data_IF_030245294820
#
_entry.id   IF_030245294820
#
_cell.length_a   1.000
_cell.length_b   1.000
_cell.length_c   1.000
_cell.angle_alpha   90.00
_cell.angle_beta   90.00
_cell.angle_gamma   90.00
#
_symmetry.space_group_name_H-M   'P 1'
#
loop_
_entity.id
_entity.type
_entity.pdbx_description
1 polymer ?
#
# COMPACT_ATOMS: atom_id res chain seq x y z
N UNK A 1 -6.86 4.20 64.81
CA UNK A 1 -6.07 3.58 64.08
C UNK A 1 -6.80 2.58 63.14
N UNK A 2 -6.15 2.89 61.70
CA UNK A 2 -6.52 1.97 60.81
C UNK A 2 -7.50 2.16 59.67
N UNK A 3 -7.83 3.03 58.77
CA UNK A 3 -8.87 3.28 57.98
C UNK A 3 -7.72 2.15 57.04
N UNK A 4 -8.97 0.51 56.48
CA UNK A 4 -8.06 -0.09 55.26
C UNK A 4 -8.51 0.54 53.67
N UNK A 5 -7.47 0.43 53.39
CA UNK A 5 -8.03 1.51 51.81
C UNK A 5 -7.56 -0.03 51.19
N UNK A 6 -8.81 -0.70 50.61
CA UNK A 6 -8.99 -1.30 49.30
C UNK A 6 -8.40 -0.75 47.95
N UNK A 7 -7.29 -0.98 48.00
CA UNK A 7 -6.98 -0.92 46.06
C UNK A 7 -7.46 -2.52 45.53
N UNK A 8 -8.58 -1.63 44.26
CA UNK A 8 -9.15 -2.66 43.72
C UNK A 8 -8.06 -2.55 42.43
N UNK A 9 -7.35 -3.84 42.12
CA UNK A 9 -6.49 -4.05 41.24
C UNK A 9 -7.06 -4.48 40.13
N UNK A 10 -7.42 -3.06 39.08
CA UNK A 10 -7.85 -3.48 37.51
C UNK A 10 -6.59 -4.51 36.92
N UNK A 11 -6.79 -5.71 37.26
CA UNK A 11 -6.15 -6.80 36.11
C UNK A 11 -6.64 -6.68 34.80
N UNK A 12 -6.31 -5.91 33.68
CA UNK A 12 -6.71 -5.96 32.41
C UNK A 12 -6.00 -7.16 31.54
N UNK A 13 -6.93 -7.33 31.61
CA UNK A 13 -7.07 -8.77 30.50
C UNK A 13 -6.14 -8.14 29.01
N UNK A 14 -5.32 -8.43 29.11
CA UNK A 14 -3.71 -8.09 27.96
C UNK A 14 -4.34 -9.06 26.68
N UNK A 15 -5.66 -8.80 26.06
CA UNK A 15 -5.65 -9.85 24.92
C UNK A 15 -4.36 -10.27 24.02
N UNK A 16 -3.75 -11.73 24.33
CA UNK A 16 -2.91 -11.89 23.24
C UNK A 16 -3.16 -12.24 21.85
N UNK A 17 -2.89 -11.35 21.17
CA UNK A 17 -3.14 -11.29 20.03
C UNK A 17 -1.87 -12.09 19.17
N UNK A 18 -2.42 -12.93 18.96
CA UNK A 18 -1.17 -13.91 18.27
C UNK A 18 -0.72 -13.08 17.04
N UNK A 19 -0.01 -12.81 16.64
CA UNK A 19 0.82 -11.86 15.46
C UNK A 19 0.56 -12.52 14.50
N UNK A 20 0.03 -12.14 13.52
CA UNK A 20 -0.14 -12.28 12.17
C UNK A 20 0.92 -12.05 11.09
N UNK A 21 1.11 -12.79 9.97
CA UNK A 21 2.15 -12.52 8.80
C UNK A 21 1.49 -11.19 8.17
N UNK A 22 2.67 -10.87 7.42
CA UNK A 22 2.43 -9.76 6.67
C UNK A 22 2.18 -10.53 5.32
N UNK A 23 1.19 -10.40 4.20
CA UNK A 23 1.00 -11.37 2.74
C UNK A 23 0.58 -10.05 1.61
N UNK A 24 1.91 -9.48 1.59
CA UNK A 24 1.67 -8.60 0.74
C UNK A 24 0.66 -9.01 -0.56
N UNK A 25 -0.66 -7.84 -1.14
CA UNK A 25 -1.29 -7.93 -2.13
C UNK A 25 -1.87 -9.41 -1.98
N UNK A 26 -2.13 -9.54 -0.85
CA UNK A 26 -3.45 -10.72 -0.37
C UNK A 26 -4.65 -9.81 -0.19
N UNK A 27 -5.84 -10.23 -0.15
CA UNK A 27 -6.90 -9.50 0.32
C UNK A 27 -7.09 -10.02 1.87
N UNK A 28 -6.41 -8.84 2.68
CA UNK A 28 -6.63 -8.33 3.62
C UNK A 28 -7.90 -8.31 4.44
N UNK A 29 -8.22 -9.59 5.98
CA UNK A 29 -9.44 -9.42 5.91
C UNK A 29 -9.51 -8.71 7.26
N UNK A 30 -10.22 -7.82 8.00
CA UNK A 30 -10.36 -7.12 9.21
C UNK A 30 -10.79 -8.45 9.93
N UNK A 31 -10.53 -7.87 11.62
CA UNK A 31 -11.18 -8.85 12.48
C UNK A 31 -12.40 -9.73 12.98
N UNK A 32 -13.43 -8.47 11.84
CA UNK A 32 -14.71 -9.08 11.44
C UNK A 32 -15.15 -10.29 10.50
N UNK A 33 -13.45 -10.38 10.10
CA UNK A 33 -13.85 -10.97 8.89
C UNK A 33 -14.04 -10.20 7.36
N UNK A 34 -14.33 -8.88 7.27
CA UNK A 34 -14.52 -8.17 6.29
C UNK A 34 -13.13 -7.54 5.33
N UNK A 35 -13.47 -7.15 4.14
CA UNK A 35 -12.27 -6.28 3.61
C UNK A 35 -11.92 -5.59 4.62
N UNK A 36 -10.42 -5.63 4.60
CA UNK A 36 -9.76 -4.38 4.88
C UNK A 36 -9.52 -3.18 3.83
N UNK A 37 -10.39 -2.42 3.31
CA UNK A 37 -10.61 -1.51 2.75
C UNK A 37 -10.34 -0.37 3.46
N UNK A 38 -9.10 0.09 3.33
CA UNK A 38 -8.21 1.60 3.46
C UNK A 38 -6.97 1.66 2.12
N UNK A 39 -7.32 2.40 1.09
CA UNK A 39 -6.20 2.44 0.10
C UNK A 39 -6.01 4.07 0.32
N UNK A 40 -4.16 4.14 -0.34
CA UNK A 40 -3.76 4.91 -0.28
C UNK A 40 -3.51 5.99 1.09
N UNK A 41 -3.63 4.84 1.81
CA UNK A 41 -4.06 5.67 3.33
C UNK A 41 -2.55 5.91 3.90
N UNK A 42 -2.50 6.17 5.17
CA UNK A 42 -1.09 6.81 5.96
C UNK A 42 -1.45 6.32 7.84
N UNK A 43 -0.36 6.29 8.21
CA UNK A 43 -0.33 5.68 9.56
C UNK A 43 0.01 6.74 10.39
N UNK A 44 -1.29 6.64 11.45
CA UNK A 44 -1.30 7.30 12.63
C UNK A 44 -0.33 6.53 13.92
N UNK A 45 -0.16 6.86 14.94
CA UNK A 45 0.41 6.42 16.36
C UNK A 45 -0.42 7.18 17.50
N UNK A 46 -1.46 6.56 18.46
CA UNK A 46 -1.65 7.14 19.33
C UNK A 46 -0.64 7.26 20.26
N UNK A 47 -0.03 8.38 20.65
CA UNK A 47 0.92 8.31 21.64
C UNK A 47 0.67 7.76 23.10
N UNK A 48 -0.59 7.75 23.60
CA UNK A 48 -0.56 7.15 25.08
C UNK A 48 -0.31 5.70 25.05
N UNK A 49 -1.32 5.33 23.96
CA UNK A 49 -1.05 3.64 23.63
C UNK A 49 0.19 3.00 23.24
N UNK A 50 0.85 3.61 22.20
CA UNK A 50 1.32 2.93 21.21
C UNK A 50 0.72 2.17 20.03
N UNK A 51 -0.53 2.18 19.63
CA UNK A 51 -1.98 1.59 19.10
C UNK A 51 -0.93 2.28 17.18
N UNK A 52 -1.25 1.78 16.46
CA UNK A 52 -1.10 1.98 15.17
C UNK A 52 -2.40 2.01 14.69
N UNK A 53 -2.86 3.09 14.04
CA UNK A 53 -4.35 3.52 13.39
C UNK A 53 -3.80 3.74 11.56
N UNK A 54 -4.29 3.34 11.15
CA UNK A 54 -4.15 3.36 9.42
C UNK A 54 -5.73 3.63 9.09
N UNK A 55 -5.48 4.81 8.45
CA UNK A 55 -6.63 6.09 7.80
C UNK A 55 -6.49 5.49 6.02
N UNK A 56 -7.60 5.27 5.51
CA UNK A 56 -7.07 5.02 3.92
C UNK A 56 -8.82 5.03 3.18
N UNK A 57 -8.46 5.37 2.03
CA UNK A 57 -9.62 5.76 1.05
C UNK A 57 -10.17 4.16 1.26
N UNK A 58 -11.57 4.50 1.71
CA UNK A 58 -12.70 3.71 1.45
C UNK A 58 -13.36 3.19 -0.05
N UNK A 59 -12.93 2.33 -0.73
CA UNK A 59 -13.66 2.25 -2.29
C UNK A 59 -14.61 1.28 -1.99
N UNK A 60 -15.93 1.91 -2.55
CA UNK A 60 -17.43 0.91 -2.49
C UNK A 60 -17.17 0.14 -3.70
N UNK A 61 -17.71 -0.60 -4.11
CA UNK A 61 -18.04 -1.64 -4.63
C UNK A 61 -19.07 -1.42 -5.74
N UNK A 62 -18.47 -1.14 -7.38
CA UNK A 62 -19.07 -0.21 -8.61
C UNK A 62 -18.83 0.66 -8.49
N UNK A 63 -18.52 1.29 -7.52
CA UNK A 63 -18.03 3.20 -7.62
C UNK A 63 -16.62 3.17 -7.73
N UNK A 64 -16.16 4.33 -8.10
CA UNK A 64 -14.74 4.41 -8.70
C UNK A 64 -14.38 4.77 -7.50
N UNK A 65 -14.93 6.36 -6.71
CA UNK A 65 -14.46 6.94 -5.36
C UNK A 65 -15.56 7.69 -4.51
N UNK A 66 -15.65 8.14 -3.72
CA UNK A 66 -16.14 9.05 -2.45
C UNK A 66 -16.95 8.27 -1.27
N UNK A 67 -16.39 7.30 -1.37
CA UNK A 67 -16.58 6.52 0.17
C UNK A 67 -16.11 6.42 1.15
N UNK A 68 -15.62 8.40 1.33
CA UNK A 68 -14.91 8.85 2.55
C UNK A 68 -13.62 8.34 2.83
N UNK A 69 -13.57 8.62 4.09
CA UNK A 69 -11.88 7.85 4.62
C UNK A 69 -12.35 6.64 5.65
N UNK A 70 -11.89 5.28 5.89
CA UNK A 70 -11.95 4.66 6.29
C UNK A 70 -10.95 4.46 7.56
N UNK A 71 -10.85 4.11 8.97
CA UNK A 71 -9.92 3.36 9.69
C UNK A 71 -9.92 2.74 10.28
N UNK A 72 -9.15 1.83 10.72
CA UNK A 72 -8.69 0.45 11.38
C UNK A 72 -7.24 1.07 12.62
N UNK A 73 -7.49 -0.06 13.34
CA UNK A 73 -6.58 -0.20 14.38
C UNK A 73 -5.59 -1.25 14.73
N UNK A 74 -4.70 -1.65 15.03
CA UNK A 74 -3.59 -2.68 15.23
C UNK A 74 -2.32 -2.11 16.25
N UNK A 75 -2.40 -3.74 16.88
CA UNK A 75 -1.10 -4.04 17.87
C UNK A 75 0.02 -4.19 16.75
N UNK A 76 0.30 -4.69 15.62
CA UNK A 76 1.34 -5.50 15.24
C UNK A 76 1.18 -5.14 13.59
N UNK A 77 0.28 -4.44 12.98
CA UNK A 77 0.74 -3.98 11.66
C UNK A 77 0.11 -4.81 10.61
N UNK A 78 -0.74 -6.09 11.46
CA UNK A 78 -1.10 -7.55 10.39
C UNK A 78 -2.32 -7.51 10.90
N UNK A 79 -2.64 -7.24 12.08
CA UNK A 79 -4.25 -7.71 12.86
C UNK A 79 -5.06 -6.37 12.99
N UNK A 80 -6.04 -6.58 12.00
CA UNK A 80 -6.54 -5.20 11.60
C UNK A 80 -7.93 -4.89 12.28
N UNK A 81 -8.33 -3.84 13.43
CA UNK A 81 -9.54 -3.91 14.04
C UNK A 81 -10.71 -2.59 13.48
N UNK A 82 -11.26 -2.83 12.84
CA UNK A 82 -12.41 -1.85 12.12
C UNK A 82 -13.19 -0.73 12.82
N UNK A 83 -12.96 0.62 13.27
CA UNK A 83 -13.77 1.37 13.38
C UNK A 83 -14.19 2.53 12.58
N UNK A 84 -14.85 1.94 11.38
CA UNK A 84 -15.90 2.42 10.61
C UNK A 84 -15.24 3.78 9.62
N UNK A 85 -15.72 3.93 9.24
CA UNK A 85 -15.53 5.76 8.55
C UNK A 85 -15.08 6.52 9.44
N UNK A 86 -13.77 6.95 9.81
CA UNK A 86 -13.20 8.69 10.21
C UNK A 86 -13.72 9.58 9.41
N UNK A 87 -14.02 9.58 8.25
CA UNK A 87 -14.57 11.06 7.84
C UNK A 87 -15.93 10.26 6.99
N UNK A 88 -17.24 10.17 7.06
CA UNK A 88 -18.11 10.18 6.51
C UNK A 88 -18.84 10.64 4.64
N UNK A 89 -18.97 10.62 3.76
CA UNK A 89 -19.41 11.47 2.95
C UNK A 89 -20.66 11.98 3.10
N UNK A 90 -20.63 13.39 2.71
CA UNK A 90 -22.00 14.54 3.40
C UNK A 90 -22.58 14.81 1.87
N UNK A 91 -24.13 14.24 1.71
CA UNK A 91 -24.98 14.37 0.89
C UNK A 91 -24.38 15.96 0.07
N UNK A 92 -24.91 16.44 -0.88
CA UNK A 92 -24.47 17.71 -1.16
C UNK A 92 -23.76 18.75 -0.47
N UNK A 93 -22.57 17.56 -0.33
CA UNK A 93 -21.39 18.98 0.50
C UNK A 93 -20.49 19.03 -0.83
N UNK A 94 -19.73 20.51 -0.92
CA UNK A 94 -19.27 20.99 -2.04
C UNK A 94 -17.76 19.64 -2.23
N UNK A 95 -16.97 19.88 -0.76
CA UNK A 95 -15.81 18.77 -0.91
C UNK A 95 -15.69 17.72 -0.51
N UNK A 96 -16.64 17.45 0.24
CA UNK A 96 -16.94 16.04 0.68
C UNK A 96 -17.76 15.10 0.76
N UNK A 97 -18.67 15.34 -0.44
CA UNK A 97 -19.64 14.30 -1.27
C UNK A 97 -19.26 12.95 -1.93
N UNK A 98 -19.90 12.15 -1.76
CA UNK A 98 -19.57 11.04 -2.42
C UNK A 98 -19.56 10.87 -4.07
N UNK A 99 -19.48 12.11 -4.50
CA UNK A 99 -19.28 12.43 -6.11
C UNK A 99 -17.67 13.37 -6.27
N UNK A 100 -17.17 13.51 -4.67
CA UNK A 100 -16.13 14.02 -5.05
C UNK A 100 -15.09 12.92 -4.52
N UNK A 101 -13.81 13.45 -5.05
CA UNK A 101 -12.45 12.56 -4.83
C UNK A 101 -11.99 13.07 -3.05
N UNK A 102 -12.09 12.06 -2.43
CA UNK A 102 -11.28 12.11 -1.10
C UNK A 102 -10.17 11.24 -0.91
N UNK A 103 -8.93 11.53 -1.55
CA UNK A 103 -8.15 10.77 -2.00
C UNK A 103 -6.45 11.21 -0.61
N UNK A 104 -6.40 10.13 -0.61
CA UNK A 104 -4.57 9.90 0.32
C UNK A 104 -4.44 10.75 1.57
N UNK A 105 -5.89 10.01 2.76
CA UNK A 105 -5.52 10.74 3.56
C UNK A 105 -4.25 10.64 4.44
N UNK A 106 -4.21 11.13 5.18
CA UNK A 106 -2.86 11.43 6.34
C UNK A 106 -3.13 11.94 7.61
N UNK A 107 -2.95 11.60 8.74
CA UNK A 107 -3.66 11.94 10.19
C UNK A 107 -2.39 12.38 10.70
N UNK A 108 -2.43 13.69 11.31
CA UNK A 108 -1.17 14.16 12.45
C UNK A 108 -1.89 14.76 13.65
N UNK A 109 -1.22 14.55 14.66
CA UNK A 109 -1.73 15.14 16.01
C UNK A 109 -1.37 16.64 16.33
N UNK A 110 -2.13 17.28 16.36
CA UNK A 110 -1.67 19.11 16.89
C UNK A 110 -1.99 19.12 18.67
N UNK A 111 -0.50 19.40 19.15
CA UNK A 111 -0.42 19.12 20.57
C UNK A 111 -1.28 20.40 20.81
N UNK A 112 -0.91 21.80 20.02
CA UNK A 112 -1.36 22.98 20.03
C UNK A 112 -2.94 23.59 20.35
N UNK A 113 -3.38 22.36 19.35
CA UNK A 113 -5.67 22.00 19.56
C UNK A 113 -5.81 21.31 20.54
N UNK A 114 -4.93 20.00 20.68
CA UNK A 114 -4.92 18.77 21.19
C UNK A 114 -5.90 17.77 20.52
N UNK A 115 -5.92 18.23 19.17
CA UNK A 115 -6.99 17.32 18.33
C UNK A 115 -6.36 16.52 16.97
N UNK A 116 -6.88 15.87 16.71
CA UNK A 116 -6.22 15.26 15.80
C UNK A 116 -6.92 15.74 14.07
N UNK A 117 -5.61 16.15 13.40
CA UNK A 117 -6.15 16.99 12.17
C UNK A 117 -5.84 15.74 10.40
N UNK A 118 -6.72 15.47 10.38
CA UNK A 118 -6.90 14.74 8.50
C UNK A 118 -6.99 15.68 7.68
N UNK A 119 -5.58 15.75 6.93
CA UNK A 119 -5.77 16.22 5.50
C UNK A 119 -5.59 15.11 4.19
N UNK A 120 -5.66 16.11 3.67
CA UNK A 120 -6.34 15.02 2.16
C UNK A 120 -6.15 15.61 0.69
N UNK A 121 -6.23 14.52 -0.67
CA UNK A 121 -6.21 15.70 -1.39
C UNK A 121 -7.69 15.58 -1.99
N UNK A 122 -8.23 16.47 -1.67
CA UNK A 122 -9.99 17.00 -2.63
C UNK A 122 -9.82 17.67 -3.70
N UNK A 123 -10.66 16.74 -4.64
CA UNK A 123 -11.00 17.18 -6.36
C UNK A 123 -12.37 16.62 -6.46
N UNK A 124 -12.74 16.87 -7.73
CA UNK A 124 -14.34 17.00 -8.57
C UNK A 124 -13.91 15.21 -9.17
N UNK A 125 -14.52 14.94 -10.09
CA UNK A 125 -14.54 13.96 -10.96
C UNK A 125 -13.82 14.40 -12.38
N UNK A 126 -13.08 15.38 -12.22
CA UNK A 126 -12.53 15.78 -13.43
C UNK A 126 -10.94 16.33 -12.82
N UNK A 127 -10.47 16.43 -11.75
CA UNK A 127 -9.86 16.61 -11.69
C UNK A 127 -9.13 18.06 -11.92
N UNK A 128 -10.05 19.22 -11.21
CA UNK A 128 -10.55 20.25 -11.45
C UNK A 128 -10.21 21.55 -10.30
N UNK A 129 -10.47 20.61 -9.17
CA UNK A 129 -10.38 21.74 -8.16
C UNK A 129 -9.20 21.72 -7.55
N UNK A 130 -8.16 20.84 -7.66
CA UNK A 130 -6.83 20.81 -6.93
C UNK A 130 -6.57 21.56 -5.54
N UNK A 131 -7.52 20.90 -4.74
CA UNK A 131 -7.30 21.75 -3.21
C UNK A 131 -6.71 20.53 -1.76
N UNK A 132 -6.27 21.28 -0.96
CA UNK A 132 -6.45 20.18 0.05
C UNK A 132 -7.25 20.29 1.04
N UNK A 133 -8.08 19.28 1.50
CA UNK A 133 -8.82 19.14 2.37
C UNK A 133 -8.67 19.01 4.27
N UNK A 134 -9.42 19.57 5.43
CA UNK A 134 -8.93 20.01 6.75
C UNK A 134 -10.02 19.20 7.52
N UNK A 135 -10.07 18.44 7.80
CA UNK A 135 -10.94 17.55 9.27
C UNK A 135 -10.38 17.68 10.09
N UNK A 136 -11.45 18.04 11.36
CA UNK A 136 -10.62 17.59 12.85
C UNK A 136 -11.55 16.47 13.64
N UNK A 137 -10.45 15.81 14.47
CA UNK A 137 -11.25 15.32 15.91
C UNK A 137 -10.76 15.27 16.97
N UNK A 138 -11.60 14.82 18.03
CA UNK A 138 -11.01 15.19 19.38
C UNK A 138 -10.12 13.45 19.89
N UNK A 139 -10.64 12.51 18.66
CA UNK A 139 -10.30 11.22 19.43
C UNK A 139 -9.59 10.49 17.71
N UNK A 140 -8.58 10.28 17.67
CA UNK A 140 -7.55 9.39 16.66
C UNK A 140 -8.56 8.50 15.41
N UNK A 141 -9.62 7.79 16.16
CA UNK A 141 -10.74 7.08 15.10
C UNK A 141 -11.70 7.87 14.21
N UNK A 142 -11.37 9.49 15.00
CA UNK A 142 -12.72 10.37 14.51
C UNK A 142 -14.20 9.95 15.90
N UNK A 143 -15.19 10.43 15.18
CA UNK A 143 -15.58 11.20 14.06
C UNK A 143 -14.87 12.47 13.51
N UNK A 144 -14.15 12.38 12.22
CA UNK A 144 -13.59 13.59 11.61
C UNK A 144 -14.72 14.77 11.03
N UNK A 145 -14.63 16.01 11.44
CA UNK A 145 -15.31 17.30 11.34
C UNK A 145 -14.48 17.68 10.09
N UNK A 146 -15.15 18.29 9.03
CA UNK A 146 -14.61 18.95 7.84
C UNK A 146 -14.85 19.89 8.42
N UNK A 147 -13.32 21.33 7.98
CA UNK A 147 -12.94 22.66 8.31
C UNK A 147 -13.17 23.36 7.35
N UNK A 148 -12.11 23.11 6.18
CA UNK A 148 -11.60 23.46 5.37
C UNK A 148 -11.13 23.23 3.85
N UNK A 149 -11.45 23.18 2.71
CA UNK A 149 -10.51 23.07 1.66
C UNK A 149 -9.91 24.18 1.10
N UNK A 150 -8.68 24.17 1.34
CA UNK A 150 -7.44 25.12 0.33
C UNK A 150 -6.65 24.55 -0.87
N UNK A 151 -6.48 25.82 -1.43
CA UNK A 151 -4.77 26.06 -2.02
C UNK A 151 -3.64 26.75 -1.64
N UNK A 152 -3.20 25.63 -1.45
CA UNK A 152 -1.93 25.34 -0.62
C UNK A 152 -0.86 26.65 -0.82
N UNK A 153 -0.50 27.85 0.01
CA UNK A 153 0.54 29.08 -0.73
C UNK A 153 -0.11 29.00 -1.45
N UNK A 154 -1.58 29.31 -2.40
CA UNK A 154 -2.22 29.83 -3.83
C UNK A 154 -1.54 28.98 -5.15
N UNK A 155 -0.78 27.81 -4.75
CA UNK A 155 -0.77 26.55 -5.47
C UNK A 155 -1.87 25.55 -5.70
N UNK A 156 -1.39 24.84 -6.49
CA UNK A 156 -2.56 23.28 -6.70
C UNK A 156 -1.97 22.25 -5.93
N UNK A 157 -2.73 21.08 -5.31
CA UNK A 157 -2.53 20.50 -4.92
C UNK A 157 -3.34 19.20 -5.29
N UNK A 158 -2.63 17.87 -5.84
CA UNK A 158 -3.39 16.91 -5.85
C UNK A 158 -2.75 15.66 -5.24
N UNK A 159 -2.42 14.42 -5.69
CA UNK A 159 -1.78 13.48 -4.39
C UNK A 159 -0.85 13.87 -3.79
N UNK A 160 -1.39 13.82 -2.41
CA UNK A 160 -0.91 14.33 -1.16
C UNK A 160 -0.62 13.34 -0.36
N UNK A 161 0.44 13.65 0.85
CA UNK A 161 1.24 12.80 1.54
C UNK A 161 1.63 13.81 2.57
N UNK A 162 2.32 12.96 3.86
CA UNK A 162 2.18 13.86 5.00
C UNK A 162 3.68 13.00 5.30
N UNK A 163 4.32 14.38 6.19
CA UNK A 163 5.48 13.96 6.96
C UNK A 163 5.68 14.37 8.03
N UNK A 164 6.22 14.11 9.10
CA UNK A 164 6.30 14.76 10.68
C UNK A 164 8.00 14.05 11.01
N UNK A 165 8.85 14.81 10.96
CA UNK A 165 10.11 14.84 10.95
C UNK A 165 10.71 14.50 12.90
N UNK A 166 10.92 13.83 13.14
CA UNK A 166 10.84 12.95 14.45
C UNK A 166 12.07 13.68 15.42
N UNK A 167 12.56 14.27 14.75
CA UNK A 167 13.94 15.31 15.57
C UNK A 167 13.16 16.12 15.81
N UNK A 168 12.66 17.12 14.70
CA UNK A 168 12.05 18.70 15.53
C UNK A 168 10.60 18.94 15.94
N UNK A 169 10.26 17.33 15.44
CA UNK A 169 8.63 17.59 15.23
C UNK A 169 7.94 18.16 14.61
N UNK A 170 8.47 18.99 13.47
CA UNK A 170 7.64 19.79 12.63
C UNK A 170 6.89 18.81 11.88
N UNK A 171 6.00 19.38 11.16
CA UNK A 171 5.25 18.91 10.34
C UNK A 171 5.18 18.97 9.27
N UNK A 172 4.99 18.61 7.78
CA UNK A 172 5.15 18.76 6.13
C UNK A 172 4.14 18.49 5.55
N UNK A 173 3.23 19.01 4.44
CA UNK A 173 2.67 18.87 3.93
C UNK A 173 3.64 17.99 2.28
N UNK A 174 2.95 17.34 1.57
CA UNK A 174 3.81 16.81 0.56
C UNK A 174 2.77 16.63 -0.70
N UNK A 175 2.86 17.07 -1.91
CA UNK A 175 2.17 17.19 -2.59
C UNK A 175 2.27 17.68 -4.27
N UNK A 176 1.93 17.14 -5.36
CA UNK A 176 1.99 17.55 -6.65
C UNK A 176 1.20 18.19 -6.89
N UNK A 177 1.53 19.63 -7.88
CA UNK A 177 1.34 20.68 -8.13
C UNK A 177 0.27 20.41 -9.61
N UNK A 178 -0.81 19.57 -9.63
CA UNK A 178 -1.20 19.68 -10.90
C UNK A 178 -0.66 18.75 -11.96
N UNK A 179 -1.90 18.54 -13.64
CA UNK A 179 -0.61 17.99 -14.29
C UNK A 179 -0.33 18.66 -15.39
N UNK A 180 -0.28 20.14 -15.40
CA UNK A 180 -0.12 21.09 -16.48
C UNK A 180 1.60 21.13 -16.26
N UNK A 181 2.11 21.88 -17.80
CA UNK A 181 3.57 21.79 -17.62
C UNK A 181 4.12 22.60 -16.83
N UNK A 182 3.02 23.51 -16.68
CA UNK A 182 3.75 24.56 -15.49
C UNK A 182 4.14 23.70 -13.86
N UNK A 183 3.37 22.96 -13.72
CA UNK A 183 2.50 22.38 -12.40
C UNK A 183 3.07 21.15 -12.20
N UNK A 184 3.99 20.57 -12.51
CA UNK A 184 4.51 19.31 -12.75
C UNK A 184 5.81 18.85 -11.56
N UNK A 185 5.54 19.66 -10.50
CA UNK A 185 6.48 19.60 -9.68
C UNK A 185 5.95 18.95 -7.68
N UNK A 186 6.78 18.24 -7.38
CA UNK A 186 6.07 18.15 -5.91
C UNK A 186 7.00 18.85 -4.96
N UNK A 187 6.08 19.22 -4.17
CA UNK A 187 6.27 20.52 -3.09
C UNK A 187 6.55 19.60 -1.87
N UNK A 188 7.62 19.81 -1.15
CA UNK A 188 7.10 19.47 0.94
C UNK A 188 7.38 21.30 1.06
N UNK A 189 6.29 21.49 1.89
CA UNK A 189 6.07 22.58 2.82
C UNK A 189 5.36 22.52 4.15
N UNK A 190 6.24 23.22 5.17
CA UNK A 190 5.36 23.41 6.47
C UNK A 190 4.20 23.65 6.96
N UNK A 191 3.64 22.61 7.81
CA UNK A 191 2.69 22.97 8.22
C UNK A 191 3.10 24.24 9.32
N UNK A 192 1.97 25.36 9.71
CA UNK A 192 1.93 26.26 10.88
C UNK A 192 1.74 25.20 11.84
N UNK A 193 2.28 25.56 12.83
CA UNK A 193 2.35 24.97 14.23
C UNK A 193 0.99 24.59 14.90
N UNK A 194 0.23 24.59 14.39
CA UNK A 194 -1.72 24.43 14.79
C UNK A 194 -2.00 23.02 13.69
N UNK A 195 -1.37 23.33 13.25
CA UNK A 195 -1.53 22.10 11.64
C UNK A 195 -2.92 22.31 10.68
N UNK A 196 -3.33 23.56 11.12
CA UNK A 196 -4.32 24.33 10.02
C UNK A 196 -4.31 24.58 8.34
N UNK A 197 -2.77 25.03 8.41
CA UNK A 197 -2.43 25.88 7.33
C UNK A 197 -1.39 25.20 6.92
N UNK A 198 -0.56 25.40 5.87
CA UNK A 198 0.98 25.50 5.05
C UNK A 198 1.27 26.85 4.91
N UNK A 199 3.05 27.25 5.87
CA UNK A 199 3.19 28.62 5.93
C UNK A 199 4.20 28.65 4.90
N UNK A 200 4.90 27.71 4.65
CA UNK A 200 6.21 27.85 3.43
C UNK A 200 6.59 26.75 2.78
N UNK A 201 6.86 27.04 1.58
CA UNK A 201 7.97 25.94 0.52
C UNK A 201 9.45 25.34 1.35
N UNK A 202 9.05 24.43 1.67
CA UNK A 202 10.62 23.80 2.08
C UNK A 202 11.36 23.65 1.10
N UNK A 203 11.37 22.61 -0.09
CA UNK A 203 11.65 22.19 -0.62
C UNK A 203 10.74 22.24 -2.33
N UNK A 204 11.36 22.28 -3.59
CA UNK A 204 10.03 22.27 -4.37
C UNK A 204 11.44 20.82 -5.25
N UNK A 205 10.66 19.72 -5.45
CA UNK A 205 11.04 18.43 -6.75
C UNK A 205 10.35 19.13 -7.96
N UNK A 206 10.94 20.15 -8.45
CA UNK A 206 10.69 20.44 -10.41
C UNK A 206 11.42 19.55 -11.35
N UNK A 207 10.82 19.43 -12.81
CA UNK A 207 10.76 18.45 -13.49
C UNK A 207 10.58 17.13 -13.80
N UNK A 208 10.74 16.38 -12.93
CA UNK A 208 10.27 15.27 -12.55
C UNK A 208 8.87 14.45 -13.28
N UNK A 209 7.61 15.09 -13.56
CA UNK A 209 6.38 14.76 -13.14
C UNK A 209 6.51 13.54 -11.90
N UNK A 210 6.16 14.08 -10.64
CA UNK A 210 5.88 12.96 -10.09
C UNK A 210 4.76 13.03 -9.02
N UNK A 211 4.30 12.10 -8.65
CA UNK A 211 3.29 12.14 -7.69
C UNK A 211 3.36 11.30 -6.34
N UNK A 212 2.23 10.83 -5.53
CA UNK A 212 2.14 10.20 -4.81
C UNK A 212 3.41 9.86 -3.63
N UNK A 213 3.48 11.24 -2.68
CA UNK A 213 5.01 11.14 -2.74
C UNK A 213 4.58 11.05 -1.04
N UNK A 214 5.80 10.52 -0.84
CA UNK A 214 6.13 10.25 0.95
C UNK A 214 7.55 10.48 0.75
N UNK A 215 8.02 10.46 2.71
CA UNK A 215 9.32 10.58 3.00
C UNK A 215 9.95 9.98 4.37
N UNK A 216 10.71 8.92 3.78
CA UNK A 216 11.14 8.29 5.11
C UNK A 216 12.65 9.06 5.65
N UNK A 217 12.86 9.52 7.06
CA UNK A 217 13.46 9.59 7.96
C UNK A 217 14.36 8.28 8.48
N UNK A 218 15.42 8.83 8.54
CA UNK A 218 16.96 8.43 9.01
C UNK A 218 17.61 8.58 9.73
N UNK A 219 18.30 8.03 11.15
CA UNK A 219 19.00 9.10 11.72
C UNK A 219 19.59 10.41 10.92
N UNK A 220 20.50 9.42 9.83
CA UNK A 220 21.21 10.66 8.88
C UNK A 220 20.38 11.40 7.72
N UNK A 221 19.93 10.52 7.24
CA UNK A 221 19.18 11.19 5.85
C UNK A 221 17.81 11.36 5.59
N UNK A 222 17.10 12.05 5.00
CA UNK A 222 15.65 12.03 4.57
C UNK A 222 15.92 11.17 2.64
N UNK A 223 14.79 10.27 2.89
CA UNK A 223 14.45 9.82 1.51
C UNK A 223 13.00 10.01 1.37
N UNK A 224 12.83 11.04 -0.01
CA UNK A 224 11.66 10.99 -0.66
C UNK A 224 11.52 9.64 -1.59
N UNK A 225 10.34 9.14 -1.47
CA UNK A 225 9.81 8.24 -2.45
C UNK A 225 8.64 8.68 -3.30
N UNK A 226 8.68 8.57 -4.67
CA UNK A 226 7.57 9.01 -5.15
C UNK A 226 7.24 8.46 -6.81
N UNK A 227 6.01 8.09 -7.16
CA UNK A 227 5.74 7.50 -8.67
C UNK A 227 5.79 8.65 -9.68
N UNK A 228 6.05 8.27 -11.06
CA UNK A 228 5.50 8.99 -12.19
C UNK A 228 4.06 8.93 -12.35
N UNK A 229 3.71 10.37 -13.00
CA UNK A 229 2.27 10.41 -12.97
C UNK A 229 1.74 9.63 -14.63
N UNK A 230 1.23 8.42 -13.92
CA UNK A 230 0.80 7.62 -14.93
C UNK A 230 -0.85 7.05 -14.60
N UNK A 231 -1.26 7.41 -13.79
CA UNK A 231 -2.74 7.29 -12.99
C UNK A 231 -2.61 5.34 -12.36
N UNK A 232 -3.27 5.29 -12.29
CA UNK A 232 -3.42 3.75 -11.42
C UNK A 232 -2.92 2.82 -12.01
N UNK A 233 -2.12 3.20 -13.32
CA UNK A 233 -0.74 1.93 -13.66
C UNK A 233 0.13 2.15 -13.09
N UNK A 234 0.61 1.00 -13.24
CA UNK A 234 1.96 0.88 -11.96
C UNK A 234 3.43 1.76 -12.94
N UNK A 235 4.25 2.14 -11.73
CA UNK A 235 5.51 2.53 -12.67
C UNK A 235 6.56 2.15 -11.75
N UNK A 236 7.82 2.90 -12.26
CA UNK A 236 8.98 2.30 -11.01
C UNK A 236 9.23 3.48 -10.37
N UNK A 237 8.59 3.66 -9.00
CA UNK A 237 8.97 4.41 -7.54
C UNK A 237 10.48 4.58 -7.63
N UNK A 238 10.49 6.11 -7.61
CA UNK A 238 11.97 6.59 -7.58
C UNK A 238 12.11 7.03 -5.61
N UNK A 239 13.46 6.76 -5.18
CA UNK A 239 14.45 7.25 -4.29
C UNK A 239 14.96 8.39 -4.84
N UNK A 240 15.06 9.66 -3.70
CA UNK A 240 15.74 10.63 -3.90
C UNK A 240 16.37 10.86 -2.12
N UNK A 241 17.70 11.47 -1.73
CA UNK A 241 18.24 11.10 -0.81
C UNK A 241 18.79 12.73 -0.84
N UNK A 242 18.78 13.15 0.97
CA UNK A 242 19.02 14.55 1.36
C UNK A 242 19.64 14.02 2.60
N UNK A 243 20.75 14.84 3.17
CA UNK A 243 21.28 15.22 4.83
C UNK A 243 19.82 16.20 5.49
N UNK A 244 18.80 17.16 4.62
CA UNK A 244 18.36 18.29 5.19
C UNK A 244 16.82 17.86 4.38
N UNK A 245 16.23 18.61 4.58
CA UNK A 245 14.39 18.15 3.87
C UNK A 245 14.77 19.54 2.68
N UNK A 246 15.72 20.89 2.91
CA UNK A 246 15.87 21.91 2.32
C UNK A 246 16.97 21.67 0.92
N UNK A 247 17.19 20.02 1.31
CA UNK A 247 18.24 20.02 0.24
C UNK A 247 19.79 20.11 0.51
N UNK A 248 20.81 19.99 -0.47
CA UNK A 248 19.85 19.58 -2.15
C UNK A 248 19.82 17.82 -2.08
N UNK A 249 18.58 17.41 -2.64
CA UNK A 249 18.12 16.38 -3.16
C UNK A 249 18.99 15.62 -4.01
N UNK A 250 19.56 14.26 -3.96
CA UNK A 250 20.12 13.48 -5.18
C UNK A 250 19.47 13.34 -6.19
N UNK A 251 19.82 12.62 -7.57
CA UNK A 251 19.00 12.68 -8.47
C UNK A 251 18.15 11.42 -8.27
N UNK A 252 17.29 10.92 -8.52
CA UNK A 252 15.94 10.05 -8.58
C UNK A 252 16.99 8.80 -9.01
N UNK A 253 16.52 7.75 -8.45
CA UNK A 253 17.08 6.11 -8.55
C UNK A 253 15.99 5.12 -8.53
N UNK A 254 15.80 4.59 -8.93
CA UNK A 254 14.59 3.14 -8.65
C UNK A 254 15.10 2.29 -7.25
N UNK A 255 13.56 2.06 -6.79
CA UNK A 255 13.54 1.65 -5.31
C UNK A 255 13.86 0.15 -5.74
N UNK A 256 13.20 -0.26 -6.64
CA UNK A 256 13.35 -1.86 -6.92
C UNK A 256 14.16 -2.02 -8.21
N UNK A 257 14.02 -3.66 -8.60
CA UNK A 257 14.56 -3.76 -9.79
C UNK A 257 13.68 -3.15 -10.91
N UNK A 258 14.35 -2.53 -11.86
CA UNK A 258 13.76 -1.75 -13.28
C UNK A 258 12.74 -3.09 -13.79
N UNK A 259 11.49 -2.32 -14.25
CA UNK A 259 10.58 -3.31 -14.98
C UNK A 259 9.41 -4.05 -13.76
N UNK A 260 10.13 -4.15 -12.93
CA UNK A 260 8.79 -4.58 -11.96
C UNK A 260 7.85 -3.71 -11.86
N UNK A 261 7.73 -2.15 -11.83
CA UNK A 261 7.15 -1.08 -11.59
C UNK A 261 7.01 -1.11 -10.09
N UNK A 262 7.74 -1.30 -9.08
CA UNK A 262 8.21 -1.67 -7.83
C UNK A 262 7.25 -2.48 -7.82
N UNK A 263 7.11 -3.95 -8.14
CA UNK A 263 6.10 -5.38 -8.10
C UNK A 263 4.88 -5.04 -8.29
N UNK A 264 4.36 -4.05 -9.24
CA UNK A 264 3.13 -3.32 -9.56
C UNK A 264 2.38 -3.06 -8.62
N UNK A 265 3.40 -1.47 -7.93
CA UNK A 265 2.28 -0.99 -7.18
C UNK A 265 2.86 0.81 -7.38
N UNK A 266 1.86 1.20 -6.21
CA UNK A 266 2.52 2.93 -6.35
C UNK A 266 2.55 3.12 -4.73
N UNK A 267 3.33 4.17 -4.68
CA UNK A 267 3.89 4.86 -3.10
C UNK A 267 2.29 5.25 -2.53
N UNK A 268 1.97 5.38 -1.17
CA UNK A 268 1.11 5.79 -0.34
C UNK A 268 1.49 6.35 0.71
N UNK A 269 2.48 5.55 1.75
CA UNK A 269 3.27 5.73 2.44
C UNK A 269 4.37 5.38 2.83
N UNK A 270 5.22 5.55 3.84
CA UNK A 270 6.21 5.43 4.43
C UNK A 270 6.33 5.11 5.87
N UNK A 271 7.07 3.82 7.02
CA UNK A 271 7.27 4.22 7.78
C UNK A 271 8.03 3.61 8.45
N UNK A 272 8.64 4.53 9.57
CA UNK A 272 10.18 3.69 10.29
C UNK A 272 9.34 3.13 12.13
N UNK A 273 9.46 2.13 12.09
CA UNK A 273 9.90 1.67 13.12
C UNK A 273 11.07 1.15 14.21
N UNK A 274 10.76 2.06 15.22
CA UNK A 274 11.96 1.86 16.47
C UNK A 274 11.55 0.92 17.05
N UNK A 275 12.18 -0.10 16.80
CA UNK A 275 12.22 -1.65 17.65
C UNK A 275 13.18 -1.45 18.38
N UNK A 276 13.39 -2.60 19.29
CA UNK A 276 14.19 -2.64 20.78
C UNK A 276 15.70 -3.27 20.66
N UNK A 277 15.54 -3.93 19.44
CA UNK A 277 16.88 -4.57 18.66
C UNK A 277 17.34 -3.89 17.72
N UNK A 278 16.23 -3.57 16.67
CA UNK A 278 16.86 -3.06 15.14
C UNK A 278 15.87 -1.68 14.58
N UNK A 279 16.11 -1.25 14.40
CA UNK A 279 15.09 -0.11 13.59
C UNK A 279 14.96 -0.57 11.67
N UNK A 280 13.17 -0.81 11.95
CA UNK A 280 12.98 -1.00 10.46
C UNK A 280 12.32 -0.07 10.00
N UNK A 281 12.22 -0.15 8.61
CA UNK A 281 11.85 0.64 7.84
C UNK A 281 10.67 0.08 6.78
N UNK A 282 9.17 0.25 6.18
CA UNK A 282 8.47 0.05 5.44
C UNK A 282 7.82 1.03 4.28
N UNK A 283 8.09 0.38 3.20
CA UNK A 283 7.32 1.28 2.33
C UNK A 283 5.85 0.80 2.05
N UNK A 284 4.93 1.23 2.37
CA UNK A 284 3.38 0.79 2.25
C UNK A 284 2.81 1.83 1.11
N UNK A 285 2.08 0.77 0.48
CA UNK A 285 1.31 1.04 -1.34
C UNK A 285 0.25 0.15 -1.80
N UNK A 286 -0.09 0.73 -2.91
CA UNK A 286 -1.38 0.27 -2.81
C UNK A 286 -1.06 -0.42 -4.59
N UNK A 287 -1.02 -1.96 -4.85
CA UNK A 287 -1.86 -2.59 -5.81
C UNK A 287 -2.67 -2.12 -6.67
N UNK A 288 -2.88 -0.93 -7.26
CA UNK A 288 -4.08 -0.61 -7.55
C UNK A 288 -5.26 -1.30 -9.17
N UNK A 289 -6.17 -1.80 -8.96
CA UNK A 289 -6.99 -2.15 -9.86
C UNK A 289 -8.17 -1.54 -10.68
N UNK A 290 -7.20 -0.96 -11.68
CA UNK A 290 -8.23 0.24 -12.42
C UNK A 290 -9.88 0.02 -12.97
N UNK A 291 -10.07 -1.56 -13.31
CA UNK A 291 -11.69 -1.80 -13.98
C UNK A 291 -12.51 -2.40 -12.23
N UNK A 292 -11.77 -2.75 -10.96
CA UNK A 292 -12.51 -2.46 -9.83
C UNK A 292 -11.49 -2.36 -8.80
N UNK A 293 -11.00 -0.59 -8.52
CA UNK A 293 -10.70 0.39 -7.25
C UNK A 293 -11.12 -0.78 -6.01
N UNK A 294 -12.05 -1.19 -5.65
CA UNK A 294 -12.38 -1.97 -4.51
C UNK A 294 -12.07 -3.19 -4.07
N UNK A 295 -11.29 -3.64 -5.40
CA UNK A 295 -10.34 -5.22 -5.06
C UNK A 295 -8.84 -4.93 -5.25
N UNK A 296 -8.27 -3.52 -5.45
CA UNK A 296 -7.22 -3.23 -4.83
C UNK A 296 -6.71 -3.55 -3.85
N UNK A 297 -4.91 -3.79 -3.67
CA UNK A 297 -4.13 -4.44 -2.84
C UNK A 297 -3.60 -3.75 -2.07
N UNK A 298 -3.54 -4.19 -0.57
CA UNK A 298 -2.19 -3.54 -0.11
C UNK A 298 -0.93 -4.43 -0.26
N UNK A 299 -0.01 -3.72 -0.60
CA UNK A 299 1.35 -4.12 -0.24
C UNK A 299 2.32 -3.45 0.50
N UNK A 300 2.69 -4.20 1.30
CA UNK A 300 3.20 -3.32 2.21
C UNK A 300 4.99 -4.47 2.60
N UNK A 301 6.00 -3.66 2.58
CA UNK A 301 7.55 -4.31 1.80
C UNK A 301 8.43 -3.78 3.33
N UNK A 302 9.54 -4.22 3.83
CA UNK A 302 10.48 -4.28 4.29
C UNK A 302 11.71 -3.25 3.56
N UNK A 303 12.16 -1.91 3.74
CA UNK A 303 13.21 -1.20 3.24
C UNK A 303 14.62 -1.66 3.72
N UNK A 304 15.66 -1.70 3.02
CA UNK A 304 16.87 -2.04 3.21
C UNK A 304 17.61 -0.27 2.69
N UNK A 305 18.25 -0.11 3.42
CA UNK A 305 18.98 0.96 3.71
C UNK A 305 20.48 1.28 3.53
N UNK A 306 20.88 1.82 2.92
CA UNK A 306 22.56 1.89 2.38
C UNK A 306 23.15 3.16 2.80
N UNK A 307 23.21 3.92 4.13
CA UNK A 307 23.31 5.05 4.45
C UNK A 307 24.60 5.75 3.63
N UNK A 308 25.59 4.55 3.21
CA UNK A 308 26.85 4.83 2.92
C UNK A 308 26.97 5.26 1.27
N UNK A 309 26.27 4.41 0.58
CA UNK A 309 25.64 4.86 -0.77
C UNK A 309 25.00 5.77 -0.53
N UNK A 310 24.04 6.31 0.05
CA UNK A 310 22.78 7.04 0.27
C UNK A 310 21.84 6.55 -0.60
N UNK A 311 21.60 5.14 -0.75
CA UNK A 311 20.63 4.37 -1.49
C UNK A 311 20.01 3.88 -0.60
N UNK A 312 18.59 3.43 -0.81
CA UNK A 312 17.68 2.51 -0.49
C UNK A 312 16.46 1.15 -1.49
N UNK A 313 16.50 0.19 -0.91
CA UNK A 313 15.99 -1.00 -1.86
C UNK A 313 14.51 -1.10 -1.32
N UNK A 314 13.03 -1.24 -2.14
CA UNK A 314 12.03 -2.17 -1.53
C UNK A 314 12.30 -3.47 -1.58
N UNK A 315 12.13 -4.78 -0.56
CA UNK A 315 12.20 -5.58 -0.86
C UNK A 315 11.30 -6.91 -0.96
N UNK A 316 10.88 -7.39 -1.64
CA UNK A 316 10.05 -8.27 -1.98
C UNK A 316 10.11 -9.66 -0.98
N UNK A 317 9.17 -10.10 -0.51
CA UNK A 317 8.89 -11.58 0.18
C UNK A 317 7.11 -11.74 0.07
N UNK A 318 6.98 -12.62 -0.73
CA UNK A 318 5.55 -13.12 -0.34
C UNK A 318 4.78 -13.07 0.75
N UNK A 319 5.60 -13.58 1.97
CA UNK A 319 5.23 -13.71 3.67
C UNK A 319 6.23 -13.38 4.35
N UNK A 320 5.87 -12.46 5.26
CA UNK A 320 7.19 -12.31 5.98
C UNK A 320 6.23 -11.75 7.41
N UNK A 321 6.85 -12.45 8.74
CA UNK A 321 7.20 -12.06 10.17
C UNK A 321 7.63 -10.79 10.40
N UNK A 322 6.54 -9.73 11.24
CA UNK A 322 7.32 -8.71 11.77
C UNK A 322 6.82 -8.73 13.33
N UNK A 323 7.70 -8.18 13.95
CA UNK A 323 7.79 -8.47 15.11
C UNK A 323 7.72 -6.49 15.13
N UNK A 324 6.62 -5.63 15.80
CA UNK A 324 7.13 -4.43 15.72
C UNK A 324 7.58 -3.71 16.84
N UNK A 325 7.58 -4.46 18.04
CA UNK A 325 8.41 -4.72 19.38
C UNK A 325 9.98 -4.41 19.49
N UNK A 326 10.70 -5.68 18.73
CA UNK A 326 11.57 -5.98 18.82
C UNK A 326 12.44 -5.27 17.28
N UNK A 327 11.41 -4.56 16.25
CA UNK A 327 11.99 -4.58 14.81
C UNK A 327 12.43 -5.08 14.12
N UNK A 328 12.36 -6.33 14.59
CA UNK A 328 12.90 -8.06 13.62
C UNK A 328 11.65 -8.07 12.55
N UNK A 329 12.28 -8.40 11.55
CA UNK A 329 11.41 -9.63 10.71
C UNK A 329 12.12 -9.70 9.96
N UNK A 330 11.25 -11.21 9.52
CA UNK A 330 12.04 -12.95 8.77
C UNK A 330 10.89 -13.32 7.61
N UNK A 331 11.50 -13.47 6.39
CA UNK A 331 10.72 -14.04 5.19
C UNK A 331 10.36 -15.31 5.68
N UNK A 332 9.45 -15.88 5.62
CA UNK A 332 8.43 -16.98 5.57
C UNK A 332 8.98 -17.81 4.72
N UNK A 333 9.75 -19.29 4.62
CA UNK A 333 10.26 -20.11 4.01
C UNK A 333 9.19 -21.27 3.48
N UNK A 334 8.46 -20.88 2.21
CA UNK A 334 7.71 -22.02 1.97
C UNK A 334 8.85 -23.27 0.97
N UNK A 335 7.60 -24.05 0.02
CA UNK A 335 8.12 -25.22 -0.54
C UNK A 335 7.90 -25.12 -2.18
N UNK A 336 8.97 -24.63 -3.04
CA UNK A 336 8.43 -24.24 -4.50
C UNK A 336 8.50 -25.50 -5.27
N UNK A 337 7.32 -25.61 -6.23
CA UNK A 337 7.23 -26.37 -6.94
C UNK A 337 6.84 -25.40 -8.98
N UNK A 338 7.59 -26.24 -9.37
CA UNK A 338 8.05 -25.08 -10.41
C UNK A 338 7.34 -25.30 -11.69
N UNK A 339 7.00 -25.02 -13.11
CA UNK A 339 6.00 -25.42 -14.09
C UNK A 339 6.57 -26.47 -14.69
N UNK A 340 8.21 -26.78 -14.82
CA UNK A 340 9.12 -27.40 -15.28
C UNK A 340 8.19 -29.02 -14.94
N UNK A 341 8.07 -29.22 -13.92
CA UNK A 341 7.57 -30.44 -13.48
C UNK A 341 5.71 -30.83 -13.02
N UNK A 342 5.26 -30.11 -13.79
CA UNK A 342 3.64 -30.00 -14.08
C UNK A 342 3.24 -31.27 -14.89
N UNK A 343 2.29 -31.76 -14.91
CA UNK A 343 1.22 -32.23 -15.69
C UNK A 343 0.72 -31.48 -16.33
N UNK A 344 0.55 -31.47 -17.38
CA UNK A 344 0.14 -30.65 -18.74
C UNK A 344 -1.58 -31.15 -18.91
N UNK A 345 -2.06 -30.26 -19.53
CA UNK A 345 -3.33 -30.93 -20.14
C UNK A 345 -3.86 -29.51 -21.13
N UNK A 346 -4.81 -30.32 -21.91
CA UNK A 346 -5.57 -29.30 -23.05
C UNK A 346 -4.00 -28.57 -23.84
N UNK A 347 -4.41 -27.41 -24.33
CA UNK A 347 -3.62 -26.84 -25.20
C UNK A 347 -2.13 -26.70 -24.35
N UNK A 348 -2.02 -26.34 -23.13
CA UNK A 348 -0.77 -26.17 -22.01
C UNK A 348 0.37 -26.72 -23.08
N UNK A 349 1.36 -26.13 -22.85
CA UNK A 349 2.74 -26.36 -23.46
C UNK A 349 3.93 -25.66 -22.39
N UNK A 350 5.09 -26.81 -22.14
CA UNK A 350 6.37 -26.08 -21.72
C UNK A 350 6.81 -25.31 -22.85
N UNK A 351 7.51 -24.07 -22.68
CA UNK A 351 8.44 -22.69 -23.03
C UNK A 351 9.58 -22.46 -22.87
N UNK A 352 10.57 -22.88 -23.37
CA UNK A 352 11.31 -21.82 -23.02
C UNK A 352 11.81 -20.45 -21.93
N UNK A 353 12.20 -20.25 -21.66
CA UNK A 353 12.02 -18.82 -21.29
C UNK A 353 12.92 -18.62 -19.86
N UNK A 354 14.37 -18.31 -20.74
CA UNK A 354 15.71 -17.76 -19.98
C UNK A 354 15.93 -16.71 -18.31
N UNK A 355 14.55 -16.50 -18.31
CA UNK A 355 14.09 -15.38 -17.08
C UNK A 355 13.69 -16.82 -15.95
N UNK A 356 12.58 -17.78 -16.82
CA UNK A 356 11.80 -18.39 -15.82
C UNK A 356 12.74 -19.46 -14.92
N UNK A 357 12.40 -19.92 -13.56
CA UNK A 357 13.00 -20.85 -12.79
C UNK A 357 13.42 -22.85 -14.22
N UNK A 358 14.80 -23.18 -13.88
CA UNK A 358 15.16 -23.72 -14.66
C UNK A 358 14.85 -23.56 -16.07
N UNK A 359 14.94 -22.31 -16.84
CA UNK A 359 14.33 -21.59 -17.83
C UNK A 359 13.32 -22.23 -18.92
N UNK A 360 12.21 -22.18 -17.90
CA UNK A 360 11.06 -22.96 -18.80
C UNK A 360 9.74 -22.51 -18.08
N UNK A 361 8.81 -22.39 -18.04
CA UNK A 361 7.38 -22.09 -18.00
C UNK A 361 6.67 -22.28 -18.55
N UNK A 362 5.71 -22.61 -17.99
CA UNK A 362 3.86 -23.36 -18.21
C UNK A 362 2.78 -22.39 -19.47
N UNK A 363 2.96 -22.55 -20.22
CA UNK A 363 2.14 -21.69 -21.08
C UNK A 363 1.22 -22.09 -21.99
N UNK A 364 0.48 -21.27 -22.92
CA UNK A 364 -0.77 -21.41 -23.97
C UNK A 364 -1.87 -20.35 -23.00
N UNK A 365 -1.02 -19.78 -21.98
CA UNK A 365 -1.85 -18.60 -21.13
C UNK A 365 -1.81 -17.26 -21.77
N UNK A 366 -1.41 -17.52 -22.59
CA UNK A 366 -1.10 -15.87 -23.39
C UNK A 366 -0.14 -14.76 -22.49
N UNK A 367 0.69 -14.37 -23.41
CA UNK A 367 1.96 -13.39 -22.32
C UNK A 367 1.33 -12.19 -22.29
N UNK A 368 1.87 -11.42 -20.74
CA UNK A 368 1.40 -10.70 -20.49
C UNK A 368 2.30 -9.46 -20.66
N UNK A 369 3.75 -9.51 -21.87
CA UNK A 369 4.16 -8.35 -21.49
C UNK A 369 4.30 -7.47 -21.64
N UNK A 370 3.77 -6.47 -21.29
CA UNK A 370 3.65 -4.90 -21.81
C UNK A 370 4.88 -4.01 -21.76
N UNK A 371 5.11 -3.24 -23.43
CA UNK A 371 6.18 -2.60 -23.37
C UNK A 371 5.49 -1.08 -22.91
N UNK A 372 6.40 -0.27 -22.67
CA UNK A 372 6.34 0.98 -21.86
C UNK A 372 5.47 2.10 -22.80
N UNK A 373 5.02 1.31 -23.81
CA UNK A 373 4.14 2.43 -24.83
C UNK A 373 3.53 3.34 -24.42
N UNK A 374 3.93 5.26 -24.68
CA UNK A 374 2.90 5.89 -24.88
C UNK A 374 1.16 5.75 -25.30
N UNK A 375 0.51 6.18 -24.02
CA UNK A 375 -0.47 6.20 -24.47
C UNK A 375 -1.29 4.52 -23.99
N UNK A 376 -0.71 4.05 -23.74
CA UNK A 376 -0.76 2.43 -23.56
C UNK A 376 -1.09 1.53 -24.85
N UNK A 377 -1.28 2.28 -25.57
CA UNK A 377 -1.42 1.81 -27.14
C UNK A 377 -0.67 0.38 -27.53
N UNK A 378 -1.00 -0.96 -27.78
CA UNK A 378 -0.23 -1.91 -27.87
C UNK A 378 0.12 -2.29 -29.27
N UNK A 379 0.72 -3.03 -29.19
CA UNK A 379 1.35 -3.61 -30.86
C UNK A 379 0.70 -4.26 -31.61
N UNK A 380 -0.62 -4.12 -31.65
CA UNK A 380 -1.93 -4.37 -32.47
C UNK A 380 -2.78 -3.48 -33.08
N UNK A 381 -2.38 -2.77 -34.15
CA UNK A 381 -3.16 -1.98 -34.62
C UNK A 381 -4.64 -2.06 -34.95
N UNK A 382 -5.61 -1.57 -34.23
CA UNK A 382 -7.14 -2.15 -34.09
C UNK A 382 -7.75 -2.70 -33.36
N UNK A 383 -7.03 -3.35 -32.41
CA UNK A 383 -7.31 -4.64 -31.16
C UNK A 383 -8.15 -3.74 -30.13
N UNK A 384 -8.84 -4.43 -29.88
CA UNK A 384 -9.70 -4.02 -28.21
C UNK A 384 -9.07 -5.17 -27.18
N UNK A 385 -8.54 -4.23 -25.95
CA UNK A 385 -7.53 -4.12 -24.70
C UNK A 385 -8.39 -5.35 -24.55
N UNK A 386 -7.24 -6.20 -23.35
CA UNK A 386 -7.49 -7.49 -22.96
C UNK A 386 -6.66 -7.42 -21.48
N UNK A 387 -7.47 -6.57 -20.60
CA UNK A 387 -6.25 -6.30 -19.31
C UNK A 387 -6.40 -7.28 -18.28
N UNK A 388 -7.12 -8.57 -18.56
CA UNK A 388 -7.15 -8.83 -16.89
C UNK A 388 -6.92 -10.90 -17.64
N UNK A 389 -5.78 -11.50 -17.06
CA UNK A 389 -5.60 -12.38 -16.74
C UNK A 389 -6.16 -13.18 -15.58
N UNK A 390 -7.21 -14.25 -15.22
CA UNK A 390 -8.17 -14.71 -14.57
C UNK A 390 -7.82 -16.36 -14.27
N UNK A 391 -6.52 -16.56 -13.20
CA UNK A 391 -6.89 -18.36 -12.96
C UNK A 391 -7.91 -18.82 -12.57
N UNK A 392 -8.48 -19.72 -13.00
CA UNK A 392 -9.31 -21.22 -12.44
C UNK A 392 -8.01 -22.03 -11.33
N UNK A 393 -8.33 -22.11 -10.44
CA UNK A 393 -7.60 -22.57 -8.88
C UNK A 393 -8.40 -24.02 -8.57
N UNK A 394 -7.66 -25.26 -9.13
CA UNK A 394 -9.10 -26.47 -8.51
C UNK A 394 -8.31 -27.33 -7.52
N UNK A 395 -8.71 -27.34 -6.26
CA UNK A 395 -8.25 -27.98 -5.23
C UNK A 395 -8.67 -29.32 -5.72
N UNK A 396 -7.47 -30.63 -5.45
CA UNK A 396 -8.14 -32.12 -5.34
C UNK A 396 -9.06 -32.27 -6.27
N UNK A 397 -9.45 -31.83 -7.51
CA UNK A 397 -9.96 -32.06 -8.71
C UNK A 397 -11.89 -31.46 -8.25
N UNK A 398 -11.68 -30.71 -7.14
CA UNK A 398 -12.93 -30.01 -6.71
C UNK A 398 -13.33 -29.16 -7.89
N UNK A 399 -13.90 -29.51 -9.01
CA UNK A 399 -14.51 -28.42 -9.61
C UNK A 399 -15.84 -27.87 -9.43
N UNK A 400 -16.46 -28.15 -8.37
CA UNK A 400 -17.68 -27.28 -7.68
C UNK A 400 -16.66 -26.09 -6.93
N UNK A 401 -15.63 -26.04 -6.72
CA UNK A 401 -15.29 -24.88 -5.57
C UNK A 401 -13.94 -24.33 -6.46
N UNK A 402 -14.04 -23.70 -7.42
CA UNK A 402 -13.27 -22.82 -8.44
C UNK A 402 -13.11 -21.80 -7.41
N UNK A 403 -11.33 -21.58 -7.29
CA UNK A 403 -10.75 -20.46 -6.51
C UNK A 403 -10.17 -19.15 -7.96
N UNK A 404 -10.84 -18.66 -7.47
CA UNK A 404 -10.17 -17.15 -8.59
C UNK A 404 -8.80 -16.70 -8.51
N UNK A 405 -7.69 -16.76 -9.33
CA UNK A 405 -6.46 -16.23 -8.73
C UNK A 405 -6.98 -14.91 -10.09
N UNK A 406 -6.73 -13.54 -9.24
CA UNK A 406 -6.45 -11.84 -10.22
C UNK A 406 -5.09 -12.53 -10.28
N UNK A 407 -4.49 -12.10 -11.83
CA UNK A 407 -3.18 -12.23 -12.20
C UNK A 407 -2.84 -11.11 -12.93
N UNK A 408 -2.01 -9.85 -11.93
CA UNK A 408 -1.61 -8.43 -12.64
C UNK A 408 -1.04 -9.08 -13.84
N UNK A 409 -0.86 -7.70 -14.22
CA UNK A 409 -0.09 -7.28 -15.24
C UNK A 409 1.38 -7.41 -15.29
N UNK A 410 2.88 -8.27 -16.00
CA UNK A 410 4.25 -7.86 -15.43
C UNK A 410 4.79 -7.42 -17.19
N UNK A 411 5.65 -6.94 -16.95
CA UNK A 411 6.80 -6.67 -18.37
C UNK A 411 7.16 -8.19 -18.97
N UNK A 412 7.60 -7.88 -20.33
CA UNK A 412 8.17 -9.19 -21.04
C UNK A 412 9.30 -9.43 -19.98
N UNK A 413 8.81 -11.18 -19.46
CA UNK A 413 10.38 -11.64 -19.15
C UNK A 413 10.43 -11.05 -17.62
N UNK A 414 9.61 -10.56 -16.90
CA UNK A 414 9.27 -9.92 -15.57
C UNK A 414 8.61 -10.96 -14.81
N UNK A 415 9.17 -11.56 -13.87
CA UNK A 415 8.24 -12.85 -12.81
C UNK A 415 7.89 -11.84 -11.86
N UNK A 416 6.33 -11.56 -11.41
CA UNK A 416 5.97 -11.26 -10.15
C UNK A 416 5.26 -12.22 -9.51
N UNK A 417 4.86 -12.22 -8.47
CA UNK A 417 4.25 -13.32 -7.58
C UNK A 417 2.72 -12.72 -7.14
N UNK A 418 1.38 -13.53 -7.13
CA UNK A 418 0.52 -13.07 -6.32
C UNK A 418 -0.26 -14.08 -5.38
N UNK A 419 -0.63 -13.74 -3.90
CA UNK A 419 -0.79 -14.48 -3.32
C UNK A 419 -2.51 -14.97 -3.65
N UNK A 420 -2.61 -16.63 -2.89
CA UNK A 420 -3.77 -17.29 -2.93
C UNK A 420 -3.70 -17.87 -1.53
N UNK A 421 -4.81 -18.31 -1.16
CA UNK A 421 -5.27 -18.54 0.47
C UNK A 421 -6.15 -20.08 -0.08
N UNK A 422 -5.81 -21.23 0.04
CA UNK A 422 -6.35 -22.12 -0.29
C UNK A 422 -6.42 -23.63 1.09
N UNK A 423 -7.86 -24.08 1.05
CA UNK A 423 -7.79 -25.06 2.04
C UNK A 423 -7.33 -26.28 2.14
N UNK A 424 -5.85 -26.29 2.20
CA UNK A 424 -5.16 -27.61 1.61
C UNK A 424 -5.38 -28.80 2.96
N UNK A 425 -5.61 -29.72 2.19
CA UNK A 425 -5.93 -30.78 3.89
C UNK A 425 -4.18 -31.44 4.04
N UNK A 426 -3.79 -32.41 4.95
CA UNK A 426 -2.81 -32.77 5.45
C UNK A 426 -2.58 -34.00 4.53
N UNK A 427 -1.34 -33.72 4.41
CA UNK A 427 -1.01 -34.67 2.90
C UNK A 427 -0.52 -34.20 1.37
N UNK A 428 -0.94 -35.22 0.71
CA UNK A 428 -0.90 -34.56 -0.69
C UNK A 428 -1.81 -34.12 -0.80
N UNK A 429 -1.60 -32.90 -1.37
CA UNK A 429 -2.75 -31.89 -2.54
C UNK A 429 -2.49 -31.64 -3.92
N UNK A 430 -3.73 -32.07 -4.93
CA UNK A 430 -3.32 -31.73 -6.37
C UNK A 430 -3.83 -30.26 -6.43
N UNK A 431 -2.97 -29.47 -7.24
CA UNK A 431 -3.40 -28.16 -7.52
C UNK A 431 -3.99 -27.92 -8.91
N UNK A 432 -4.34 -27.67 -9.73
CA UNK A 432 -4.72 -27.64 -10.87
C UNK A 432 -5.30 -26.33 -11.56
N UNK A 433 -4.21 -25.35 -12.16
CA UNK A 433 -4.87 -24.24 -12.72
C UNK A 433 -4.45 -24.53 -14.03
N UNK A 434 -5.71 -23.22 -14.36
CA UNK A 434 -6.32 -22.68 -15.91
C UNK A 434 -6.58 -21.63 -16.11
N UNK A 435 -7.25 -21.44 -17.41
CA UNK A 435 -7.74 -19.88 -17.09
C UNK A 435 -9.24 -20.20 -17.09
N UNK A 436 -9.59 -18.86 -16.56
CA UNK A 436 -11.37 -18.16 -15.80
C UNK A 436 -11.62 -17.47 -16.75
N UNK A 437 -13.17 -17.19 -17.52
CA UNK A 437 -13.64 -16.37 -18.25
C UNK A 437 -13.22 -15.01 -17.24
N UNK A 438 -12.49 -13.98 -18.08
CA UNK A 438 -12.44 -12.56 -18.02
C UNK A 438 -13.31 -11.49 -18.81
N UNK A 439 -14.78 -11.85 -19.12
CA UNK A 439 -15.42 -11.03 -19.82
C UNK A 439 -15.09 -11.59 -21.49
N UNK A 440 -13.65 -11.97 -22.02
CA UNK A 440 -13.29 -12.20 -23.49
C UNK A 440 -13.42 -13.28 -23.83
N UNK A 441 -12.42 -14.26 -22.53
CA UNK A 441 -11.88 -15.88 -23.39
C UNK A 441 -11.41 -16.08 -21.48
N UNK A 442 -11.12 -17.52 -21.63
CA UNK A 442 -10.64 -18.30 -20.84
C UNK A 442 -8.66 -18.24 -20.56
N UNK A 443 -8.36 -17.70 -19.75
CA UNK A 443 -7.42 -17.07 -19.97
C UNK A 443 -6.70 -17.05 -18.54
N UNK A 444 -5.55 -17.72 -18.03
CA UNK A 444 -4.60 -17.35 -16.85
C UNK A 444 -3.31 -16.59 -17.56
N UNK A 445 -2.21 -16.25 -16.71
CA UNK A 445 -0.81 -15.82 -17.41
C UNK A 445 -0.27 -16.91 -16.84
N UNK A 446 0.86 -16.83 -17.72
CA UNK A 446 1.77 -17.72 -17.70
C UNK A 446 2.44 -18.10 -16.35
N UNK A 447 2.92 -19.76 -15.96
CA UNK A 447 3.45 -20.13 -14.42
C UNK A 447 4.60 -20.57 -14.81
N UNK A 448 5.63 -19.85 -13.70
CA UNK A 448 7.10 -20.14 -13.62
C UNK A 448 6.87 -21.37 -12.83
N UNK A 449 6.19 -20.98 -11.24
CA UNK A 449 6.17 -21.97 -9.83
C UNK A 449 4.93 -21.47 -9.46
N UNK A 450 4.76 -22.26 -8.46
CA UNK A 450 3.93 -21.96 -7.07
C UNK A 450 4.93 -22.36 -6.12
N UNK A 451 4.82 -21.61 -4.95
CA UNK A 451 5.08 -21.73 -3.96
C UNK A 451 4.36 -21.69 -2.21
N UNK A 452 4.59 -22.90 -2.02
CA UNK A 452 3.23 -23.08 -1.04
C UNK A 452 3.91 -23.39 0.54
N UNK A 453 3.36 -22.36 1.47
CA UNK A 453 4.29 -21.85 2.21
C UNK A 453 3.19 -22.80 3.55
N UNK A 454 3.95 -22.82 4.80
CA UNK A 454 3.10 -23.35 5.92
C UNK A 454 2.26 -22.37 6.63
N UNK A 455 0.81 -23.05 7.25
CA UNK A 455 0.14 -22.84 7.78
C UNK A 455 0.98 -21.35 9.15
N UNK A 456 -0.13 -20.83 8.87
CA UNK A 456 0.28 -19.68 10.14
C UNK A 456 0.15 -19.99 11.78
N UNK A 457 0.89 -19.71 12.50
CA UNK A 457 0.64 -20.60 13.66
C UNK A 457 0.05 -19.99 14.45
N UNK A 458 -1.11 -20.52 15.01
CA UNK A 458 -2.38 -20.43 15.81
C UNK A 458 -1.97 -19.75 17.32
N UNK A 459 -1.12 -20.19 17.58
CA UNK A 459 -0.52 -19.21 19.28
C UNK A 459 1.06 -18.55 18.80
N UNK A 460 1.42 -17.99 18.36
CA UNK A 460 2.42 -17.45 19.02
C UNK A 460 2.45 -16.15 19.95
N UNK A 461 2.96 -16.83 21.36
CA UNK A 461 2.73 -15.58 22.57
C UNK A 461 4.22 -15.34 21.96
N UNK A 462 4.12 -13.65 21.65
CA UNK A 462 5.01 -12.79 22.08
C UNK A 462 5.87 -12.95 23.78
N UNK A 463 6.82 -12.93 24.43
CA UNK A 463 6.87 -13.21 25.69
C UNK A 463 7.03 -10.86 25.98
N UNK A 464 6.18 -11.02 26.80
CA UNK A 464 6.59 -9.39 27.08
C UNK A 464 7.42 -9.56 28.39
N UNK A 465 8.60 -8.95 27.99
CA UNK A 465 9.57 -8.87 29.01
C UNK A 465 9.22 -6.98 30.22
#
# INVERSE_FOLDING_TARGET
>A
MLLSQTFALLLGTASVASAKWIVPGARWLDTDGKIFNAHAGGLCVDEETGRFYWFGEYKIQGQVEGGGISVYSSDDLATWESHGLALEPVEGHEYVSSHNRIQRPKVIYSKETGKYHMWWHVDDSKYSMLLQGLATADNIAGPYIFQDAIAPLGNWSQDFGAFTDYKSGESYALYSNGDRVEGRDVYVSKFNSNLTDVEEVTFRFNKYDFEAPTILQTEKSYFALMSHKTGYRPNNVVGMRADKLEGPWSQPFFVSPAYTRTFSTQSSFSWRIKGSKKTTYLYMADQWDMLSLWESRNVWLPIDINERDGSLRVIWHDIYDLDVQTGEWYPIKGKTYTSKRAKLAGDAFLQEASFGSHNVIATDTDDMGFGDQPYGQPDRINGTWQLRRISSVVLNDDTDHVHTLYQKDTHKGIILSTPLQLPLKEGRNKITIGGLYNGFDYKGADLDKIVVYPPEPKNRKRGWF
#
